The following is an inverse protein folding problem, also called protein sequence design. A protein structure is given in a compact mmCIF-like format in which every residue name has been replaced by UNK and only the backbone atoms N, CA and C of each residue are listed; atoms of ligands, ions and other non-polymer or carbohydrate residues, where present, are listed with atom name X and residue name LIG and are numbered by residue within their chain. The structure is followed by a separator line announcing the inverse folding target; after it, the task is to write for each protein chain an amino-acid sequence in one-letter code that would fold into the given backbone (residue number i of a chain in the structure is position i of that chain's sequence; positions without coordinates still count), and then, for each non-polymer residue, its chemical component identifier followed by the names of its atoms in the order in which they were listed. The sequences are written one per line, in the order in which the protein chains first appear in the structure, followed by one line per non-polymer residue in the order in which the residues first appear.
data_IF_622747476862
#
_entry.id   IF_622747476862
#
_cell.length_a   1.000
_cell.length_b   1.000
_cell.length_c   1.000
_cell.angle_alpha   90.00
_cell.angle_beta   90.00
_cell.angle_gamma   90.00
#
_symmetry.space_group_name_H-M   'P 1'
#
loop_
_entity.id
_entity.type
_entity.pdbx_description
1 polymer ?
#
# COMPACT_ATOMS: atom_id res chain seq x y z
N UNK A 1 2.27 -0.91 -15.86
CA UNK A 1 1.98 -1.64 -14.08
C UNK A 1 0.83 -2.50 -14.11
N UNK A 2 0.90 -3.79 -13.60
CA UNK A 2 0.09 -4.52 -12.71
C UNK A 2 -0.31 -4.03 -11.53
N UNK A 3 -0.99 -4.51 -10.83
CA UNK A 3 -1.48 -3.85 -9.68
C UNK A 3 -1.27 -4.39 -8.47
N UNK A 4 -0.11 -5.67 -8.47
CA UNK A 4 0.70 -5.96 -7.43
C UNK A 4 1.55 -4.99 -7.09
N UNK A 5 2.14 -5.12 -8.34
CA UNK A 5 3.42 -4.07 -8.50
C UNK A 5 3.50 -2.67 -7.94
N UNK A 6 2.56 -1.90 -8.15
CA UNK A 6 1.69 -0.60 -7.88
C UNK A 6 1.47 -0.85 -6.06
N UNK A 7 0.93 -1.76 -5.78
CA UNK A 7 0.97 -2.35 -4.34
C UNK A 7 1.92 -2.34 -3.42
N UNK A 8 2.99 -2.99 -4.13
CA UNK A 8 4.18 -3.01 -3.13
C UNK A 8 4.94 -1.58 -3.61
N UNK A 9 4.99 -1.32 -4.38
CA UNK A 9 5.29 0.52 -4.74
C UNK A 9 4.91 1.05 -3.11
N UNK A 10 3.63 0.94 -3.23
CA UNK A 10 2.90 2.15 -2.03
C UNK A 10 3.28 1.99 -0.90
N UNK A 11 3.36 0.42 -0.70
CA UNK A 11 3.45 0.02 0.64
C UNK A 11 4.82 0.39 1.12
N UNK A 12 5.52 0.04 0.33
CA UNK A 12 7.29 0.23 0.34
C UNK A 12 7.67 1.54 0.37
N UNK A 13 6.96 2.67 -0.02
CA UNK A 13 7.34 4.00 0.06
C UNK A 13 6.39 4.29 0.98
N UNK A 14 5.42 3.95 1.57
CA UNK A 14 4.55 4.75 2.50
C UNK A 14 5.21 4.19 4.37
N UNK A 15 5.31 2.83 4.16
CA UNK A 15 6.07 2.20 4.79
C UNK A 15 7.58 2.06 5.14
N UNK A 16 8.39 2.24 4.01
CA UNK A 16 9.33 1.60 4.26
C UNK A 16 9.74 0.15 4.62
N UNK A 17 8.69 -0.53 3.98
CA UNK A 17 8.58 -1.84 4.09
C UNK A 17 9.82 -3.01 3.15
N UNK A 18 9.87 -3.92 3.04
CA UNK A 18 10.94 -4.84 2.29
C UNK A 18 9.87 -5.19 1.07
N UNK A 19 10.06 -5.49 -0.22
CA UNK A 19 9.06 -6.06 -0.96
C UNK A 19 8.95 -7.65 -0.26
N UNK A 20 9.55 -8.40 0.04
CA UNK A 20 9.41 -9.57 -0.07
C UNK A 20 9.16 -9.68 1.32
N UNK A 21 8.83 -8.69 2.33
CA UNK A 21 8.20 -9.08 3.35
C UNK A 21 6.43 -8.40 3.38
N UNK A 22 6.47 -7.47 1.95
CA UNK A 22 4.57 -6.78 1.66
C UNK A 22 4.15 -8.23 0.66
N UNK A 23 5.43 -9.21 0.31
CA UNK A 23 4.77 -10.32 -0.68
C UNK A 23 4.33 -11.27 0.78
N UNK A 24 4.84 -11.36 1.55
CA UNK A 24 4.29 -12.40 2.41
C UNK A 24 2.91 -12.16 3.09
N UNK A 25 2.58 -10.54 2.90
CA UNK A 25 1.11 -10.35 3.72
C UNK A 25 0.07 -11.32 3.07
N UNK A 26 -0.68 -11.81 3.94
CA UNK A 26 -2.17 -12.08 3.02
C UNK A 26 -2.61 -11.35 2.04
N UNK A 27 -3.24 -11.49 1.17
CA UNK A 27 -4.22 -10.54 0.09
C UNK A 27 -4.99 -9.34 1.08
N UNK A 28 -5.94 -10.14 1.90
CA UNK A 28 -6.67 -9.49 2.67
C UNK A 28 -6.24 -8.27 3.87
N UNK A 29 -4.71 -9.00 4.04
CA UNK A 29 -4.14 -7.61 4.39
C UNK A 29 -3.79 -6.78 4.27
N UNK A 30 -2.96 -6.64 2.85
CA UNK A 30 -2.20 -6.28 2.29
C UNK A 30 -3.67 -5.22 1.26
N UNK A 31 -4.68 -5.08 1.27
CA UNK A 31 -5.60 -4.51 0.67
C UNK A 31 -5.89 -3.48 1.36
N UNK A 32 -5.81 -4.34 3.09
CA UNK A 32 -6.30 -2.95 4.11
C UNK A 32 -5.59 -1.91 3.99
N UNK A 33 -4.34 -2.08 4.11
CA UNK A 33 -3.22 -1.36 4.14
C UNK A 33 -3.22 -0.12 3.30
N UNK A 34 -3.54 -1.04 2.05
CA UNK A 34 -3.71 -0.20 0.17
C UNK A 34 -4.85 1.02 0.82
N UNK A 35 -6.21 0.79 1.62
CA UNK A 35 -7.07 1.27 1.82
C UNK A 35 -6.87 2.54 2.49
N UNK A 36 -5.87 1.79 3.52
CA UNK A 36 -5.59 3.16 4.66
C UNK A 36 -4.51 4.07 4.03
N UNK A 37 -4.10 3.70 3.15
CA UNK A 37 -2.81 4.73 2.02
C UNK A 37 -3.98 5.86 1.18
N UNK A 38 -5.17 5.35 0.51
CA UNK A 38 -5.50 6.11 -0.28
C UNK A 38 -6.61 6.92 0.42
N UNK A 39 -7.08 6.49 2.26
CA UNK A 39 -7.74 7.46 2.86
C UNK A 39 -6.89 8.79 3.15
N UNK A 40 -5.41 8.09 3.48
CA UNK A 40 -4.99 9.29 3.92
C UNK A 40 -4.71 10.54 2.67
N UNK A 41 -4.61 10.06 2.07
CA UNK A 41 -4.08 10.34 0.68
C UNK A 41 -5.37 11.23 -0.29
N UNK A 42 -6.76 11.03 0.39
CA UNK A 42 -7.45 11.80 0.07
C UNK A 42 -7.74 12.57 1.32
N UNK A 43 -7.19 12.17 2.35
CA UNK A 43 -7.36 13.38 3.16
C UNK A 43 -6.73 14.40 3.52
N UNK A 44 -5.41 13.89 2.96
CA UNK A 44 -4.38 15.07 2.72
C UNK A 44 -4.57 16.09 1.35
N UNK A 45 -5.33 15.44 0.26
CA UNK A 45 -5.71 16.17 -0.49
C UNK A 45 -6.79 16.91 -0.77
N UNK A 46 -8.16 16.69 0.02
CA UNK A 46 -9.34 17.07 0.35
C UNK A 46 -9.27 18.28 0.95
N UNK A 47 -8.33 19.18 1.27
CA UNK A 47 -8.35 20.42 2.30
C UNK A 47 -8.93 21.48 0.87
#
# INVERSE_FOLDING_TARGET
MNAITAQVHALATRYGWKEADILRLPLHRRNAYIELINEDIRRESGR
#
